data_IF_589760772324
#
_entry.id   IF_589760772324
#
_cell.length_a   1.000
_cell.length_b   1.000
_cell.length_c   1.000
_cell.angle_alpha   90.00
_cell.angle_beta   90.00
_cell.angle_gamma   90.00
#
_symmetry.space_group_name_H-M   'P 1'
#
loop_
_entity.id
_entity.type
_entity.pdbx_description
1 polymer ?
#
# COMPACT_ATOMS: atom_id res chain seq x y z
N UNK A 1 -9.12 14.52 0.43
CA UNK A 1 -10.09 13.89 -0.81
C UNK A 1 -9.04 13.92 -2.23
N UNK A 2 -9.29 12.15 -2.49
CA UNK A 2 -8.30 10.91 -3.59
C UNK A 2 -9.39 11.49 -4.91
N UNK A 3 -8.14 11.87 -5.56
CA UNK A 3 -8.67 12.14 -7.28
C UNK A 3 -7.61 11.34 -8.17
N UNK A 4 -8.27 10.33 -8.87
CA UNK A 4 -7.93 9.11 -9.87
C UNK A 4 -9.06 9.04 -10.78
N UNK A 5 -8.63 7.70 -11.83
CA UNK A 5 -9.26 7.69 -12.89
C UNK A 5 -10.32 6.26 -12.43
N UNK A 6 -11.21 5.84 -13.08
CA UNK A 6 -12.14 4.73 -12.84
C UNK A 6 -11.76 3.17 -12.94
N UNK A 7 -10.21 3.11 -13.58
CA UNK A 7 -9.72 1.75 -13.24
C UNK A 7 -8.99 1.58 -11.60
N UNK A 8 -9.08 2.71 -11.12
CA UNK A 8 -8.62 2.06 -9.36
C UNK A 8 -9.78 2.31 -8.49
N UNK A 9 -11.04 1.81 -9.26
CA UNK A 9 -11.73 1.85 -8.26
C UNK A 9 -12.31 0.38 -8.57
N UNK A 10 -12.06 -0.55 -7.26
CA UNK A 10 -12.08 -2.20 -6.80
C UNK A 10 -12.97 -2.66 -6.38
N UNK A 11 -13.55 -3.66 -5.83
CA UNK A 11 -14.50 -3.97 -5.24
C UNK A 11 -13.92 -4.59 -4.21
N UNK A 12 -12.27 -4.87 -4.29
CA UNK A 12 -11.47 -5.49 -2.67
C UNK A 12 -10.19 -4.84 -3.40
N UNK A 13 -9.25 -4.33 -1.92
CA UNK A 13 -8.28 -3.92 -1.72
C UNK A 13 -7.29 -5.30 -2.15
N UNK A 14 -6.10 -4.98 -2.54
CA UNK A 14 -4.97 -6.06 -3.11
C UNK A 14 -5.00 -6.49 -4.19
N UNK A 15 -5.61 -6.12 -5.32
CA UNK A 15 -5.40 -6.51 -6.74
C UNK A 15 -3.89 -5.95 -7.05
N UNK A 16 -3.42 -4.91 -6.50
CA UNK A 16 -2.37 -4.96 -7.06
C UNK A 16 -0.82 -5.26 -5.69
N UNK A 17 -0.10 -4.59 -5.61
CA UNK A 17 0.96 -5.24 -4.49
C UNK A 17 0.50 -3.63 -3.16
N UNK A 18 0.96 -3.96 -2.12
CA UNK A 18 1.09 -2.71 -1.13
C UNK A 18 2.02 -2.69 -0.82
N UNK A 19 2.55 -1.81 -0.79
CA UNK A 19 3.55 -0.88 -0.38
C UNK A 19 4.22 -0.72 0.72
N UNK A 20 4.86 -0.86 1.45
CA UNK A 20 5.43 -0.84 2.95
C UNK A 20 6.65 -0.71 3.07
N UNK A 21 7.03 0.77 3.72
CA UNK A 21 8.10 1.30 3.55
C UNK A 21 8.85 0.47 5.21
N UNK A 22 10.23 0.49 4.82
CA UNK A 22 11.06 -0.41 5.93
C UNK A 22 12.16 0.48 5.84
N UNK A 23 12.51 0.13 7.31
CA UNK A 23 14.22 0.64 7.72
C UNK A 23 14.83 0.03 7.20
N UNK A 24 16.08 0.65 6.14
CA UNK A 24 17.29 0.40 5.38
C UNK A 24 18.09 -1.23 6.10
N UNK A 25 18.22 -0.54 7.81
CA UNK A 25 19.21 -1.21 8.59
C UNK A 25 18.60 -2.58 8.58
N UNK A 26 18.86 -4.06 8.42
CA UNK A 26 18.11 -5.05 8.46
C UNK A 26 17.42 -5.47 7.78
N UNK A 27 17.28 -4.73 6.49
CA UNK A 27 16.02 -4.94 5.94
C UNK A 27 15.34 -6.50 5.51
N UNK A 28 16.94 -7.50 5.19
CA UNK A 28 16.01 -8.50 4.73
C UNK A 28 15.47 -9.30 6.13
N UNK A 29 15.86 -9.06 7.21
CA UNK A 29 15.28 -9.26 8.52
C UNK A 29 13.46 -8.98 8.60
N UNK A 30 13.40 -7.28 8.25
CA UNK A 30 12.06 -7.22 8.58
C UNK A 30 11.39 -7.82 6.98
N UNK A 31 12.06 -8.08 6.12
CA UNK A 31 11.29 -8.72 4.78
C UNK A 31 10.77 -9.77 5.16
N UNK A 32 11.75 -10.88 5.89
CA UNK A 32 11.11 -12.42 6.41
C UNK A 32 10.08 -12.14 7.63
N UNK A 33 10.20 -11.46 8.06
CA UNK A 33 9.04 -11.18 8.71
C UNK A 33 7.64 -10.87 8.32
N UNK A 34 7.76 -10.00 7.21
CA UNK A 34 6.47 -9.75 6.48
C UNK A 34 6.06 -10.81 5.64
N UNK A 35 6.52 -11.90 5.40
CA UNK A 35 6.15 -12.93 4.67
C UNK A 35 4.97 -13.78 5.36
N UNK A 36 5.09 -13.79 6.31
CA UNK A 36 3.71 -14.30 7.10
C UNK A 36 2.17 -13.43 6.84
N UNK A 37 2.72 -12.45 6.53
CA UNK A 37 1.34 -11.26 6.35
C UNK A 37 1.03 -11.04 4.69
N UNK A 38 1.80 -11.76 4.22
CA UNK A 38 1.70 -11.37 2.14
C UNK A 38 2.09 -13.03 1.57
N UNK A 39 1.46 -13.33 0.65
CA UNK A 39 1.41 -14.31 -0.30
C UNK A 39 3.18 -14.49 -0.82
N UNK A 40 3.72 -12.93 -1.49
CA UNK A 40 4.90 -13.24 -2.12
C UNK A 40 5.38 -11.46 -1.96
N UNK A 41 6.49 -11.20 -1.56
CA UNK A 41 6.93 -9.51 -1.54
C UNK A 41 8.56 -9.22 -2.46
N UNK A 42 8.34 -8.53 -2.41
CA UNK A 42 9.42 -7.89 -3.80
C UNK A 42 10.31 -6.51 -3.00
N UNK A 43 11.75 -6.41 -2.68
CA UNK A 43 12.33 -5.03 -2.67
C UNK A 43 11.52 -3.91 -3.67
N UNK A 44 11.22 -2.90 -3.55
CA UNK A 44 11.05 -2.01 -4.65
C UNK A 44 12.46 -1.75 -5.50
N UNK A 45 12.26 -1.75 -6.78
CA UNK A 45 13.86 -1.46 -7.31
C UNK A 45 13.43 -0.55 -7.99
N UNK A 46 14.41 0.42 -8.90
CA UNK A 46 13.95 1.43 -10.14
C UNK A 46 15.38 0.85 -10.71
N UNK A 47 15.13 0.37 -12.10
CA UNK A 47 16.05 0.16 -12.80
C UNK A 47 16.61 -1.29 -12.14
N UNK A 48 18.13 -1.15 -11.94
CA UNK A 48 18.90 -2.48 -10.70
C UNK A 48 19.48 -2.35 -9.61
N UNK A 49 18.91 -0.82 -9.11
CA UNK A 49 19.18 -0.29 -7.82
C UNK A 49 17.85 -0.43 -7.01
N UNK A 50 18.02 -0.42 -5.70
CA UNK A 50 16.87 -0.43 -4.37
C UNK A 50 16.02 1.14 -5.13
N UNK A 51 14.81 0.81 -4.80
CA UNK A 51 13.86 2.74 -4.50
C UNK A 51 14.50 2.82 -3.01
N UNK A 52 14.92 3.84 -2.77
CA UNK A 52 15.20 4.70 -1.56
C UNK A 52 14.22 6.08 -1.55
N UNK A 53 13.05 6.20 -0.50
CA UNK A 53 12.40 7.27 -0.13
C UNK A 53 12.92 8.04 -0.08
N UNK A 54 12.14 9.52 0.31
CA UNK A 54 13.21 11.07 0.72
C UNK A 54 13.63 10.51 1.79
N UNK A 55 12.91 9.82 3.01
CA UNK A 55 13.03 9.46 4.01
C UNK A 55 14.44 8.31 4.43
N UNK A 56 15.29 8.06 3.34
CA UNK A 56 15.67 7.32 2.68
C UNK A 56 16.12 6.05 3.45
N UNK A 57 14.75 5.30 3.08
CA UNK A 57 14.00 4.09 3.75
C UNK A 57 14.18 3.24 2.66
N UNK A 58 13.51 1.76 2.59
CA UNK A 58 13.29 0.57 1.34
C UNK A 58 12.29 0.60 1.28
N UNK A 59 11.30 0.02 0.74
CA UNK A 59 9.86 -0.16 0.35
C UNK A 59 10.25 -1.49 -0.46
N UNK A 60 9.12 -2.52 0.22
CA UNK A 60 8.93 -3.75 0.56
C UNK A 60 7.37 -3.63 -0.50
N UNK A 61 7.27 -4.14 -1.78
CA UNK A 61 5.81 -4.38 -2.48
C UNK A 61 5.17 -5.64 -1.76
N UNK A 62 4.18 -6.02 -0.96
CA UNK A 62 3.41 -7.12 -0.84
C UNK A 62 2.50 -7.48 -1.70
N UNK A 63 2.34 -8.83 -1.92
CA UNK A 63 1.34 -9.96 -2.90
C UNK A 63 0.53 -9.98 -2.03
N UNK A 64 -0.98 -10.20 -2.01
CA UNK A 64 -1.82 -10.28 -1.11
C UNK A 64 -2.62 -11.41 -2.78
N UNK A 65 -2.79 -12.82 -2.24
CA UNK A 65 -3.28 -13.36 -3.44
C UNK A 65 -4.80 -13.24 -2.82
N UNK A 66 -5.70 -13.24 -3.89
CA UNK A 66 -7.35 -12.61 -3.59
C UNK A 66 -7.79 -11.96 -2.89
N UNK A 67 -6.46 -10.93 -2.52
CA UNK A 67 -6.58 -9.31 -1.98
C UNK A 67 -7.25 -9.51 -0.96
N UNK A 68 -7.33 -8.29 0.02
CA UNK A 68 -6.94 -7.86 1.33
C UNK A 68 -8.67 -7.89 1.98
N UNK A 69 -8.60 -9.20 2.75
CA UNK A 69 -9.70 -9.37 3.52
C UNK A 69 -10.13 -8.79 4.24
N UNK A 70 -9.03 -8.61 5.50
CA UNK A 70 -9.56 -7.63 6.58
C UNK A 70 -8.15 -6.42 6.16
N UNK A 71 -8.71 -5.22 6.04
CA UNK A 71 -7.61 -4.33 5.46
C UNK A 71 -6.79 -3.74 7.34
N UNK A 72 -8.28 -3.65 8.14
CA UNK A 72 -7.45 -2.87 9.50
C UNK A 72 -6.93 -3.99 9.97
N UNK A 73 -7.21 -4.81 10.24
CA UNK A 73 -6.31 -6.34 11.03
C UNK A 73 -5.02 -6.29 10.11
N UNK A 74 -4.57 -6.07 8.90
CA UNK A 74 -3.55 -6.10 8.26
C UNK A 74 -2.33 -4.76 8.35
N UNK A 75 -3.35 -3.40 8.31
CA UNK A 75 -2.53 -2.56 9.21
C UNK A 75 -1.88 -2.74 10.51
N UNK A 76 -2.82 -3.02 11.08
CA UNK A 76 -2.34 -2.80 12.77
C UNK A 76 -1.06 -3.90 12.60
N UNK A 77 -1.07 -5.22 12.08
CA UNK A 77 -0.07 -6.04 12.18
C UNK A 77 1.39 -5.85 11.44
N UNK A 78 1.54 -4.65 10.71
CA UNK A 78 2.32 -4.26 10.05
C UNK A 78 2.72 -3.02 10.77
N UNK A 79 1.67 -2.31 11.50
CA UNK A 79 2.49 -1.08 12.32
C UNK A 79 3.19 -2.23 13.49
N UNK A 80 2.86 -3.05 14.27
CA UNK A 80 3.20 -3.94 15.36
C UNK A 80 4.61 -4.69 14.71
N UNK A 81 5.05 -4.60 13.20
CA UNK A 81 5.97 -5.71 13.01
C UNK A 81 6.97 -4.62 13.06
N UNK A 82 8.41 -5.10 13.67
CA UNK A 82 9.55 -4.48 13.79
C UNK A 82 10.55 -4.30 12.69
N UNK A 83 10.70 -2.80 12.24
CA UNK A 83 10.81 -2.24 11.60
C UNK A 83 10.54 -1.83 10.27
N UNK A 84 9.16 -2.08 10.36
CA UNK A 84 8.04 -1.28 9.63
C UNK A 84 8.21 -0.02 10.14
N UNK A 85 8.52 1.11 9.13
CA UNK A 85 7.66 2.43 9.06
C UNK A 85 6.77 2.90 8.87
N UNK A 86 6.02 2.50 7.74
CA UNK A 86 4.92 3.07 6.98
C UNK A 86 4.14 2.16 6.26
N UNK A 87 2.90 2.06 5.89
CA UNK A 87 2.28 1.14 4.57
C UNK A 87 1.06 1.90 4.22
N UNK A 88 1.35 1.08 2.86
CA UNK A 88 -0.18 2.11 1.66
C UNK A 88 -1.27 1.79 2.44
N UNK A 89 -1.74 1.53 3.26
CA UNK A 89 -3.17 1.27 3.65
C UNK A 89 -3.65 2.62 4.60
N UNK A 90 -4.59 3.40 3.55
CA UNK A 90 -5.29 4.86 3.93
C UNK A 90 -6.11 4.40 4.75
N UNK A 91 -6.76 4.20 5.76
CA UNK A 91 -7.93 3.94 5.83
C UNK A 91 -8.76 4.66 6.62
N UNK A 92 -10.28 4.70 6.33
CA UNK A 92 -10.83 5.75 6.76
C UNK A 92 -10.03 7.47 7.00
N UNK A 93 -9.23 7.85 6.12
CA UNK A 93 -8.70 8.77 5.75
C UNK A 93 -9.55 9.47 4.66
N UNK A 94 -10.14 9.11 3.39
CA UNK A 94 -10.53 10.06 2.28
C UNK A 94 -12.02 10.92 2.98
N UNK A 95 -12.47 11.91 3.05
CA UNK A 95 -13.66 12.93 3.34
C UNK A 95 -14.71 12.00 1.93
N UNK A 96 -13.68 12.37 0.43
CA UNK A 96 -14.64 12.17 -1.11
C UNK A 96 -13.26 11.83 -1.60
N UNK A 97 -13.44 11.68 -2.96
CA UNK A 97 -13.34 10.77 -4.47
C UNK A 97 -13.85 11.33 -5.22
N UNK A 98 -13.31 12.03 -6.02
CA UNK A 98 -13.36 12.50 -7.38
C UNK A 98 -12.84 11.63 -8.65
N UNK A 99 -13.26 11.02 -9.25
CA UNK A 99 -13.32 9.76 -10.42
C UNK A 99 -13.54 10.44 -11.99
N UNK A 100 -12.77 9.93 -12.41
CA UNK A 100 -12.69 10.24 -13.47
C UNK A 100 -12.85 9.44 -14.65
N UNK A 101 -13.75 9.48 -15.40
CA UNK A 101 -14.44 8.41 -16.46
C UNK A 101 -14.56 9.16 -18.14
N UNK A 102 -14.97 8.04 -18.65
CA UNK A 102 -15.13 8.55 -20.07
C UNK A 102 -16.65 9.13 -20.22
N UNK A 103 -17.36 9.17 -19.62
CA UNK A 103 -18.79 9.88 -19.48
C UNK A 103 -18.75 11.63 -18.27
N UNK A 104 -16.94 11.60 -17.82
CA UNK A 104 -16.71 12.59 -17.24
C UNK A 104 -16.62 12.64 -15.73
N UNK A 105 -16.79 13.13 -14.72
CA UNK A 105 -15.81 13.31 -14.07
C UNK A 105 -17.20 12.74 -12.84
N UNK A 106 -17.28 12.26 -11.81
CA UNK A 106 -18.03 12.20 -10.17
C UNK A 106 -17.70 11.92 -9.01
N UNK A 107 -18.15 12.27 -8.10
CA UNK A 107 -17.97 12.54 -6.94
C UNK A 107 -18.67 11.28 -5.74
N UNK A 108 -17.55 10.81 -5.31
CA UNK A 108 -17.76 9.82 -4.33
C UNK A 108 -17.72 10.33 -2.69
N UNK A 109 -18.27 10.60 -1.66
CA UNK A 109 -18.21 11.43 -0.44
C UNK A 109 -18.57 12.08 -0.02
N UNK A 110 -18.36 13.19 0.59
CA UNK A 110 -18.49 14.56 1.04
C UNK A 110 -17.13 15.55 0.53
N UNK A 111 -17.44 16.82 0.33
CA UNK A 111 -16.56 17.48 -0.51
C UNK A 111 -16.46 18.88 0.77
N UNK A 112 -17.11 18.90 1.92
CA UNK A 112 -17.20 19.92 2.56
C UNK A 112 -16.09 19.52 3.69
#
# INVERSE_FOLDING_TARGET
IVIADESKLVPRLGKGVLPVEISSFLWLQTARRLERLATRWQRRAEEDRPFVTDNGNFVIDLRIEGGIAEPARLASALDATLGVLAHGLFLGMATACIIAGPSGCRVLGSLE
#
